data_IF_781802873822
#
_entry.id   IF_781802873822
#
_cell.length_a   1.000
_cell.length_b   1.000
_cell.length_c   1.000
_cell.angle_alpha   90.00
_cell.angle_beta   90.00
_cell.angle_gamma   90.00
#
_symmetry.space_group_name_H-M   'P 1'
#
loop_
_entity.id
_entity.type
_entity.pdbx_description
1 polymer ?
#
# COMPACT_ATOMS: atom_id res chain seq x y z
N UNK A 1 -9.19 -42.65 10.91
CA UNK A 1 -8.94 -41.06 10.85
C UNK A 1 -9.10 -40.53 9.49
N UNK A 2 -9.89 -40.04 8.72
CA UNK A 2 -10.14 -39.56 7.23
C UNK A 2 -9.53 -38.14 7.32
N UNK A 3 -8.37 -38.20 6.13
CA UNK A 3 -8.25 -37.10 5.83
C UNK A 3 -9.06 -35.93 4.95
N UNK A 4 -9.37 -34.71 5.55
CA UNK A 4 -10.04 -34.00 5.03
C UNK A 4 -9.37 -33.45 3.55
N UNK A 5 -10.59 -33.46 2.75
CA UNK A 5 -10.35 -32.93 1.30
C UNK A 5 -10.10 -31.34 1.11
N UNK A 6 -8.69 -31.33 1.08
CA UNK A 6 -8.33 -30.08 0.96
C UNK A 6 -8.89 -29.60 -0.66
N UNK A 7 -10.15 -28.95 -0.74
CA UNK A 7 -11.13 -28.51 -1.67
C UNK A 7 -9.86 -27.38 -2.21
N UNK A 8 -9.69 -27.84 -3.73
CA UNK A 8 -8.73 -26.90 -4.45
C UNK A 8 -9.38 -26.16 -4.96
N UNK A 9 -9.43 -24.70 -4.39
CA UNK A 9 -9.62 -23.15 -4.63
C UNK A 9 -8.70 -23.21 -6.01
N UNK A 10 -9.98 -23.25 -7.19
CA UNK A 10 -9.85 -23.12 -8.88
C UNK A 10 -9.52 -21.03 -8.23
N UNK A 11 -8.55 -21.00 -8.14
CA UNK A 11 -8.46 -19.76 -8.27
C UNK A 11 -8.39 -19.31 -10.22
N UNK A 12 -9.46 -19.02 -10.76
CA UNK A 12 -9.81 -18.74 -12.42
C UNK A 12 -8.54 -18.07 -12.91
N UNK A 13 -8.10 -18.75 -13.80
CA UNK A 13 -7.16 -17.99 -14.87
C UNK A 13 -7.72 -16.56 -14.82
N UNK A 14 -7.50 -15.59 -14.32
CA UNK A 14 -7.55 -14.48 -14.44
C UNK A 14 -6.18 -13.84 -15.31
N UNK A 15 -6.51 -13.78 -16.54
CA UNK A 15 -5.46 -12.94 -17.63
C UNK A 15 -5.62 -11.32 -17.21
N UNK A 16 -4.12 -10.89 -16.68
CA UNK A 16 -3.67 -9.72 -16.36
C UNK A 16 -3.87 -8.83 -17.41
N UNK A 17 -4.72 -7.76 -17.00
CA UNK A 17 -5.48 -6.75 -17.60
C UNK A 17 -4.32 -6.03 -18.33
N UNK A 18 -3.94 -5.73 -19.51
CA UNK A 18 -2.67 -4.40 -19.72
C UNK A 18 -4.17 -3.28 -20.33
N UNK A 19 -3.28 -2.09 -19.79
CA UNK A 19 -4.03 -0.75 -19.92
C UNK A 19 -3.13 -0.51 -21.56
N UNK A 20 -3.87 0.33 -22.41
CA UNK A 20 -3.06 1.07 -23.52
C UNK A 20 -2.51 2.13 -23.40
N UNK A 21 -2.53 2.60 -22.19
CA UNK A 21 -1.65 3.43 -21.61
C UNK A 21 -1.32 3.58 -20.12
N UNK A 22 -0.08 3.59 -19.98
CA UNK A 22 0.20 3.52 -18.30
C UNK A 22 1.07 4.77 -18.05
N UNK A 23 1.02 4.88 -17.00
CA UNK A 23 2.49 6.13 -15.82
C UNK A 23 2.12 5.41 -14.92
N UNK A 24 3.55 5.97 -14.36
CA UNK A 24 3.79 6.25 -12.80
C UNK A 24 4.67 7.51 -12.07
N UNK A 25 3.99 7.73 -10.74
CA UNK A 25 4.21 8.43 -9.43
C UNK A 25 5.33 7.34 -8.86
N UNK A 26 6.59 8.30 -8.71
CA UNK A 26 7.57 7.34 -7.45
C UNK A 26 7.76 8.78 -6.64
N UNK A 27 7.92 8.13 -5.02
CA UNK A 27 8.40 8.92 -4.05
C UNK A 27 9.52 8.12 -3.55
N UNK A 28 11.30 8.45 -4.26
CA UNK A 28 12.40 8.05 -3.62
C UNK A 28 12.63 8.15 -2.68
N UNK A 29 12.90 7.83 -1.11
CA UNK A 29 13.68 7.53 -0.88
C UNK A 29 12.92 9.04 0.45
N UNK A 30 11.67 9.00 0.51
CA UNK A 30 10.80 9.81 1.43
C UNK A 30 10.48 9.86 2.38
N UNK A 31 10.03 8.55 2.80
CA UNK A 31 9.28 8.18 3.98
C UNK A 31 10.24 7.69 4.66
N UNK A 32 11.80 8.44 5.61
CA UNK A 32 11.46 7.62 6.98
C UNK A 32 11.42 6.97 7.84
N UNK A 33 11.21 5.94 8.62
CA UNK A 33 10.39 5.30 9.95
C UNK A 33 11.03 4.15 10.36
N UNK A 34 10.44 3.62 11.16
CA UNK A 34 10.97 2.49 12.01
C UNK A 34 9.60 1.74 11.89
N UNK A 35 10.35 0.09 11.97
CA UNK A 35 9.13 -0.94 12.57
C UNK A 35 9.75 -2.12 13.03
N UNK A 36 9.21 -3.28 13.34
CA UNK A 36 9.64 -4.72 13.88
C UNK A 36 8.38 -5.51 12.83
N UNK A 37 8.51 -6.30 12.37
CA UNK A 37 8.27 -7.91 12.67
C UNK A 37 7.90 -8.66 13.62
N UNK A 38 7.26 -8.28 14.70
CA UNK A 38 7.58 -9.11 15.71
C UNK A 38 7.00 -10.54 15.90
N UNK A 39 6.07 -10.89 14.76
CA UNK A 39 6.05 -12.41 14.52
C UNK A 39 7.54 -13.35 14.26
N UNK A 40 8.38 -12.57 13.50
CA UNK A 40 9.76 -12.97 12.66
C UNK A 40 10.83 -13.46 13.61
N UNK A 41 11.10 -15.03 12.82
CA UNK A 41 11.88 -15.58 13.78
C UNK A 41 13.41 -14.99 13.38
N UNK A 42 13.98 -13.84 13.18
CA UNK A 42 14.99 -13.36 12.90
C UNK A 42 15.23 -12.07 13.68
N UNK A 43 16.59 -11.49 12.82
CA UNK A 43 16.55 -9.56 13.23
C UNK A 43 15.72 -8.63 13.15
N UNK A 44 14.49 -9.34 11.93
CA UNK A 44 13.73 -8.28 11.65
C UNK A 44 12.57 -8.28 12.64
N UNK A 45 12.32 -8.75 14.16
CA UNK A 45 11.60 -9.12 15.37
C UNK A 45 12.65 -7.22 16.29
N UNK A 46 13.14 -6.91 15.67
CA UNK A 46 14.09 -5.63 16.26
C UNK A 46 13.70 -4.69 15.74
N UNK A 47 13.48 -3.63 16.46
CA UNK A 47 12.78 -2.47 15.56
C UNK A 47 14.40 -1.67 14.81
N UNK A 48 14.26 -1.73 13.67
CA UNK A 48 15.03 -1.57 12.62
C UNK A 48 14.39 -0.23 11.44
N UNK A 49 14.84 0.47 11.23
CA UNK A 49 14.39 1.58 10.18
C UNK A 49 14.78 1.15 8.34
N UNK A 50 13.95 2.41 7.58
CA UNK A 50 14.31 2.38 6.17
C UNK A 50 13.66 3.91 5.85
N UNK A 51 14.24 3.81 5.01
CA UNK A 51 13.52 5.10 4.02
C UNK A 51 13.19 4.75 2.31
N UNK A 52 11.44 4.66 3.20
CA UNK A 52 10.76 4.15 2.05
C UNK A 52 11.18 4.74 0.77
N UNK A 53 11.15 3.79 -0.39
CA UNK A 53 10.63 4.37 -1.34
C UNK A 53 9.34 3.32 -2.13
N UNK A 54 8.24 4.64 -2.39
CA UNK A 54 6.76 4.14 -2.86
C UNK A 54 6.39 4.37 -4.17
N UNK A 55 6.05 3.46 -5.15
CA UNK A 55 5.59 3.87 -6.96
C UNK A 55 4.36 3.38 -6.60
N UNK A 56 3.66 4.11 -7.65
CA UNK A 56 2.45 4.14 -8.12
C UNK A 56 2.07 3.92 -9.72
N UNK A 57 1.50 2.86 -9.82
CA UNK A 57 1.35 2.43 -11.42
C UNK A 57 -0.26 2.45 -11.67
N UNK A 58 -0.48 3.74 -12.85
CA UNK A 58 -1.56 3.86 -13.12
C UNK A 58 -1.75 3.79 -14.70
N UNK A 59 -3.06 2.77 -14.86
CA UNK A 59 -3.42 2.30 -16.68
C UNK A 59 -4.84 2.67 -17.04
N UNK A 60 -4.90 3.31 -18.12
CA UNK A 60 -6.28 3.65 -18.77
C UNK A 60 -6.05 3.50 -20.08
N UNK A 61 -7.47 2.92 -20.74
CA UNK A 61 -7.73 3.12 -22.43
C UNK A 61 -7.78 4.23 -23.01
N UNK A 62 -8.40 5.25 -22.23
CA UNK A 62 -8.53 6.66 -22.58
C UNK A 62 -7.83 7.60 -21.86
N UNK A 63 -6.88 8.15 -22.84
CA UNK A 63 -6.01 9.50 -21.80
C UNK A 63 -7.29 10.49 -21.64
N UNK A 64 -7.24 11.98 -21.17
CA UNK A 64 -7.98 12.68 -20.85
C UNK A 64 -7.70 13.82 -21.96
N UNK A 65 -8.34 14.74 -21.88
CA UNK A 65 -8.56 16.21 -22.73
C UNK A 65 -6.77 16.76 -23.12
N UNK A 66 -6.19 16.67 -22.25
CA UNK A 66 -4.25 17.02 -21.62
C UNK A 66 -3.61 15.32 -22.50
N UNK A 67 -3.96 14.96 -23.23
CA UNK A 67 -3.60 13.54 -23.18
C UNK A 67 -2.91 12.98 -21.92
N UNK A 68 -2.95 12.89 -20.93
CA UNK A 68 -2.91 12.14 -19.95
C UNK A 68 -2.82 10.99 -19.26
N UNK A 69 -2.42 10.24 -18.68
CA UNK A 69 -3.31 9.02 -17.83
C UNK A 69 -3.17 9.50 -16.58
N UNK A 70 -2.79 10.38 -15.71
CA UNK A 70 -2.71 10.56 -14.34
C UNK A 70 -2.46 12.33 -14.01
N UNK A 71 -2.97 13.17 -13.50
CA UNK A 71 -2.85 14.38 -13.00
C UNK A 71 -1.33 14.21 -12.34
N UNK A 72 -0.14 14.38 -12.06
CA UNK A 72 0.78 14.27 -11.33
C UNK A 72 0.72 15.32 -10.60
N UNK A 73 0.46 16.97 -10.70
CA UNK A 73 0.02 18.26 -10.33
C UNK A 73 -1.42 17.92 -9.03
N UNK A 74 -1.83 16.93 -9.43
CA UNK A 74 -2.86 16.90 -8.55
C UNK A 74 -3.05 15.89 -7.36
N UNK A 75 -1.71 15.07 -7.28
CA UNK A 75 -0.81 14.43 -6.13
C UNK A 75 -0.36 15.15 -5.02
N UNK A 76 -0.43 16.05 -4.74
CA UNK A 76 0.10 16.85 -3.43
C UNK A 76 -0.79 16.30 -2.34
N UNK A 77 -1.89 16.57 -2.55
CA UNK A 77 -2.70 15.68 -1.09
C UNK A 77 -2.29 13.70 -1.19
N UNK A 78 -1.86 13.28 -2.10
CA UNK A 78 -1.15 11.69 -1.75
C UNK A 78 0.56 12.10 -1.27
N UNK A 79 0.69 13.12 -1.49
CA UNK A 79 2.33 13.31 -0.61
C UNK A 79 1.95 13.50 0.65
N UNK A 80 1.25 14.38 0.96
CA UNK A 80 0.53 15.02 2.59
C UNK A 80 0.22 13.76 3.43
N UNK A 81 -1.04 12.94 2.35
CA UNK A 81 -1.09 11.48 3.39
C UNK A 81 0.35 10.72 3.73
N UNK A 82 0.95 10.71 2.83
CA UNK A 82 2.05 9.64 3.08
C UNK A 82 3.17 10.26 4.18
N UNK A 83 3.23 11.45 4.00
CA UNK A 83 4.12 11.90 4.94
C UNK A 83 3.55 12.07 6.43
N UNK A 84 2.02 11.90 6.50
CA UNK A 84 1.60 12.11 7.62
C UNK A 84 1.24 10.40 8.34
N UNK A 85 1.98 9.71 7.38
CA UNK A 85 1.75 8.05 7.59
C UNK A 85 2.65 7.89 8.01
N UNK A 86 3.96 7.94 7.09
CA UNK A 86 5.26 7.18 7.20
C UNK A 86 6.64 8.65 7.58
N UNK A 87 6.58 9.63 7.35
CA UNK A 87 7.67 10.36 7.45
C UNK A 87 7.83 10.56 9.04
N UNK A 88 8.75 10.31 9.22
CA UNK A 88 9.52 10.44 10.78
C UNK A 88 8.62 9.31 12.08
N UNK A 89 8.50 8.34 11.04
CA UNK A 89 6.61 7.58 12.12
C UNK A 89 7.88 6.20 12.48
N UNK A 90 6.95 5.49 13.92
CA UNK A 90 7.17 4.35 14.19
C UNK A 90 6.08 3.31 13.75
N UNK A 91 6.26 2.55 12.83
CA UNK A 91 5.10 2.26 12.69
C UNK A 91 4.69 0.48 13.36
N UNK A 92 3.76 0.39 13.95
CA UNK A 92 3.16 -0.88 14.87
C UNK A 92 2.17 -1.35 14.15
N UNK A 93 2.06 -2.78 14.42
CA UNK A 93 0.86 -3.33 13.44
C UNK A 93 0.14 -3.50 15.24
N UNK A 94 -1.36 -3.87 14.69
CA UNK A 94 -2.43 -3.47 15.85
C UNK A 94 -3.04 -4.95 16.64
N UNK A 95 -1.47 -5.86 16.14
CA UNK A 95 -1.76 -7.36 17.13
C UNK A 95 -0.26 -7.34 17.90
N UNK A 96 0.39 -5.92 17.95
CA UNK A 96 1.84 -6.21 18.53
C UNK A 96 1.65 -6.27 20.08
N UNK A 97 2.41 -6.94 20.58
CA UNK A 97 2.35 -7.63 22.04
C UNK A 97 2.26 -6.25 22.84
N UNK A 98 4.23 -5.49 22.42
CA UNK A 98 4.24 -4.60 23.23
C UNK A 98 3.25 -2.88 22.61
N UNK A 99 2.17 -2.77 22.41
CA UNK A 99 1.52 -1.61 21.61
C UNK A 99 1.49 -0.62 22.85
N UNK A 100 0.63 -1.28 24.43
CA UNK A 100 0.82 0.01 25.15
C UNK A 100 1.77 0.62 25.64
N UNK A 101 3.50 -0.13 25.17
CA UNK A 101 4.48 0.49 25.61
C UNK A 101 4.69 1.36 24.50
N UNK A 102 5.07 1.01 23.07
CA UNK A 102 4.59 1.99 22.04
C UNK A 102 3.65 3.20 22.56
N UNK A 103 2.79 3.22 22.41
CA UNK A 103 1.56 4.00 23.02
C UNK A 103 2.10 5.19 24.34
N UNK A 104 2.72 4.61 25.33
CA UNK A 104 3.11 5.22 25.73
C UNK A 104 4.56 6.17 25.52
N UNK A 105 5.31 5.74 24.60
CA UNK A 105 5.79 6.79 23.64
C UNK A 105 5.73 7.67 23.53
N UNK A 106 4.74 7.75 22.23
CA UNK A 106 4.14 8.34 22.13
C UNK A 106 3.57 9.92 22.48
N UNK A 107 2.89 8.95 24.04
CA UNK A 107 2.29 9.98 25.23
C UNK A 107 3.34 10.64 25.86
N UNK A 108 5.04 10.12 25.98
CA UNK A 108 5.71 11.34 26.19
C UNK A 108 6.48 11.80 24.77
N UNK A 109 5.90 12.18 23.67
CA UNK A 109 6.64 12.53 22.47
C UNK A 109 8.11 11.81 22.67
N UNK A 110 8.30 10.62 22.15
CA UNK A 110 9.64 10.07 22.18
C UNK A 110 9.39 9.34 20.53
N UNK A 111 8.33 9.42 19.89
CA UNK A 111 8.26 8.57 18.96
C UNK A 111 6.60 9.16 18.30
N UNK A 112 6.35 9.42 16.97
CA UNK A 112 5.13 9.38 16.22
C UNK A 112 4.62 8.39 15.72
N UNK A 113 3.21 6.99 15.99
CA UNK A 113 2.70 5.90 15.91
C UNK A 113 2.08 6.23 14.84
N UNK A 114 2.29 5.27 13.80
CA UNK A 114 0.83 4.90 13.26
C UNK A 114 0.78 3.47 13.22
N UNK A 115 -0.42 3.15 13.90
CA UNK A 115 -0.79 1.78 13.89
C UNK A 115 -1.53 1.46 12.80
N UNK A 116 -1.16 0.11 12.16
CA UNK A 116 -1.62 -0.83 11.18
C UNK A 116 -1.80 -2.09 11.42
N UNK A 117 -2.54 -2.70 10.01
CA UNK A 117 -2.84 -3.67 10.07
C UNK A 117 -2.20 -5.09 10.38
N UNK A 118 -1.06 -4.25 9.08
CA UNK A 118 -0.10 -5.06 8.46
C UNK A 118 1.07 -4.37 8.53
N UNK A 119 2.49 -4.79 8.71
CA UNK A 119 3.42 -4.27 8.57
C UNK A 119 4.39 -5.09 7.22
N UNK A 120 5.52 -4.28 7.00
CA UNK A 120 6.69 -4.88 5.56
C UNK A 120 6.03 -4.21 4.72
N UNK A 121 6.79 -4.51 3.37
CA UNK A 121 6.26 -4.09 1.80
C UNK A 121 5.13 -3.99 1.83
N UNK A 122 4.69 -5.95 1.78
CA UNK A 122 3.54 -6.24 1.30
C UNK A 122 2.19 -6.10 2.04
N UNK A 123 1.83 -6.03 3.52
CA UNK A 123 1.13 -5.06 4.26
C UNK A 123 0.89 -4.01 3.29
N UNK A 124 1.94 -3.20 3.50
CA UNK A 124 1.96 -1.91 3.12
C UNK A 124 1.74 -1.54 1.66
N UNK A 125 1.92 -2.06 0.82
CA UNK A 125 1.55 -2.00 -0.70
C UNK A 125 0.16 -2.27 -0.72
N UNK A 126 -0.38 -3.24 0.18
CA UNK A 126 -1.49 -3.53 0.35
C UNK A 126 -2.84 -2.97 0.56
N UNK A 127 -2.41 -2.62 1.54
CA UNK A 127 -3.03 -0.91 2.40
C UNK A 127 -3.00 0.11 1.25
N UNK A 128 -1.99 0.54 0.54
CA UNK A 128 -2.21 1.79 -0.18
C UNK A 128 -2.57 1.60 -1.81
N UNK A 129 -2.86 0.68 -2.13
CA UNK A 129 -3.76 0.24 -3.26
C UNK A 129 -5.06 -0.17 -2.88
N UNK A 130 -5.33 -0.50 -1.92
CA UNK A 130 -6.73 -0.08 -1.39
C UNK A 130 -6.89 1.41 -1.25
N UNK A 131 -6.30 2.35 -0.63
CA UNK A 131 -6.18 3.49 -0.80
C UNK A 131 -6.61 4.51 -1.54
N UNK A 132 -5.87 3.68 -2.87
CA UNK A 132 -5.82 4.59 -4.02
C UNK A 132 -7.00 4.14 -4.90
N UNK A 133 -7.32 3.01 -4.71
CA UNK A 133 -8.31 2.77 -5.99
C UNK A 133 -9.53 3.10 -5.18
N UNK A 134 -9.89 2.84 -3.99
CA UNK A 134 -11.19 3.30 -2.56
C UNK A 134 -11.30 4.33 -2.39
N UNK A 135 -10.13 5.38 -2.41
CA UNK A 135 -10.25 6.22 -1.49
C UNK A 135 -9.79 7.51 -2.34
N UNK A 136 -8.32 7.36 -2.70
CA UNK A 136 -8.23 8.87 -3.52
C UNK A 136 -8.45 9.06 -4.68
N UNK A 137 -8.40 8.24 -5.33
CA UNK A 137 -8.60 8.70 -7.15
C UNK A 137 -10.18 8.88 -6.96
N UNK A 138 -11.11 8.17 -6.26
CA UNK A 138 -13.19 8.23 -6.30
C UNK A 138 -12.80 10.02 -5.28
N UNK A 139 -12.23 10.28 -4.61
CA UNK A 139 -12.60 11.47 -3.22
C UNK A 139 -12.16 12.85 -4.36
N UNK A 140 -10.25 12.34 -4.67
CA UNK A 140 -9.32 13.68 -4.80
C UNK A 140 -10.06 13.87 -6.55
N UNK A 141 -10.01 13.14 -7.28
CA UNK A 141 -9.93 13.14 -8.77
C UNK A 141 -11.25 12.80 -9.06
N UNK A 142 -12.41 12.55 -8.65
CA UNK A 142 -13.78 12.40 -8.89
C UNK A 142 -13.82 11.10 -9.62
N UNK A 143 -15.38 10.92 -9.69
CA UNK A 143 -15.58 10.04 -10.17
C UNK A 143 -15.60 9.57 -11.60
N UNK A 144 -15.20 10.68 -12.38
CA UNK A 144 -15.14 10.53 -13.48
C UNK A 144 -13.79 10.28 -14.15
N UNK A 145 -12.77 10.51 -13.02
CA UNK A 145 -11.34 10.05 -13.29
C UNK A 145 -11.69 8.65 -12.75
N UNK A 146 -12.65 8.00 -12.02
CA UNK A 146 -12.20 6.77 -11.18
C UNK A 146 -12.88 5.70 -12.09
N UNK A 147 -13.30 6.34 -12.86
CA UNK A 147 -13.86 5.40 -14.01
C UNK A 147 -13.37 5.24 -15.17
N UNK A 148 -12.19 6.49 -15.57
CA UNK A 148 -11.55 6.11 -16.73
C UNK A 148 -9.66 5.33 -16.29
N UNK A 149 -9.51 5.85 -15.37
CA UNK A 149 -8.01 4.98 -14.73
C UNK A 149 -8.37 4.26 -13.91
N UNK A 150 -7.03 3.64 -13.48
CA UNK A 150 -6.89 2.86 -12.30
C UNK A 150 -5.55 2.63 -11.52
N UNK A 151 -5.19 2.81 -10.36
CA UNK A 151 -3.75 2.24 -9.51
C UNK A 151 -4.01 1.08 -9.67
N UNK A 152 -3.06 -0.01 -10.92
CA UNK A 152 -3.08 -1.23 -11.01
C UNK A 152 -2.20 -2.25 -10.52
N UNK A 153 -0.92 -1.18 -9.39
CA UNK A 153 0.00 -1.68 -8.75
C UNK A 153 0.63 -0.51 -7.97
N UNK A 154 1.05 -0.70 -6.79
CA UNK A 154 1.39 -0.70 -5.75
C UNK A 154 2.78 -1.21 -5.21
N UNK A 155 4.09 -0.53 -5.47
CA UNK A 155 5.09 -0.64 -4.94
C UNK A 155 5.71 -0.36 -3.92
N UNK A 156 6.01 -1.02 -2.66
CA UNK A 156 7.38 -0.68 -1.48
C UNK A 156 8.01 -1.03 -1.41
N UNK A 157 9.29 -0.22 -0.94
CA UNK A 157 10.67 -0.82 -1.57
C UNK A 157 11.21 -0.44 -0.12
N UNK A 158 12.20 -1.41 0.44
CA UNK A 158 12.47 -1.21 1.75
C UNK A 158 14.16 -0.54 1.28
N UNK A 159 14.77 -1.06 0.43
CA UNK A 159 15.77 -0.84 -0.26
C UNK A 159 16.00 -1.05 -1.61
N UNK A 160 17.41 -0.95 -2.32
CA UNK A 160 17.25 -1.17 -3.78
C UNK A 160 17.27 -2.70 -3.68
N UNK A 161 17.00 -3.60 -3.03
CA UNK A 161 16.88 -5.07 -3.13
C UNK A 161 15.78 -5.48 -2.83
N UNK A 162 15.22 -5.00 -2.10
CA UNK A 162 14.26 -5.51 -0.98
C UNK A 162 12.66 -4.77 -1.77
N UNK A 163 11.99 -5.12 -2.26
CA UNK A 163 10.18 -5.17 -2.35
C UNK A 163 9.25 -5.53 -2.63
N UNK A 164 8.27 -5.62 -2.33
CA UNK A 164 7.23 -5.76 -2.82
C UNK A 164 6.30 -5.23 -3.30
N UNK A 165 4.96 -6.08 -3.92
CA UNK A 165 3.98 -5.07 -4.19
C UNK A 165 2.98 -6.03 -4.32
N UNK A 166 1.46 -4.67 -4.50
CA UNK A 166 0.32 -5.19 -4.91
C UNK A 166 -0.25 -4.78 -6.20
N UNK A 167 -0.61 -6.13 -6.72
CA UNK A 167 -1.13 -5.36 -8.10
C UNK A 167 -3.04 -6.36 -8.28
N UNK A 168 -3.64 -5.61 -9.14
CA UNK A 168 -4.89 -5.70 -9.24
C UNK A 168 -5.67 -5.29 -10.08
N UNK A 169 -6.65 -5.40 -10.79
CA UNK A 169 -7.61 -4.55 -11.52
C UNK A 169 -8.85 -4.41 -11.21
N UNK A 170 -9.55 -3.31 -11.92
CA UNK A 170 -10.94 -3.30 -11.73
C UNK A 170 -12.12 -4.31 -11.76
N UNK A 171 -11.50 -4.86 -12.22
CA UNK A 171 -12.80 -6.54 -12.84
C UNK A 171 -12.13 -7.39 -11.78
N UNK A 172 -11.38 -7.41 -11.29
CA UNK A 172 -10.78 -8.10 -9.99
C UNK A 172 -11.96 -7.87 -8.42
N UNK A 173 -12.32 -6.31 -8.07
CA UNK A 173 -12.80 -5.53 -7.20
C UNK A 173 -13.29 -6.50 -6.24
N UNK A 174 -13.33 -7.85 -6.10
CA UNK A 174 -14.08 -8.31 -4.94
C UNK A 174 -13.07 -7.87 -3.69
N UNK A 175 -12.06 -7.45 -3.79
CA UNK A 175 -10.94 -7.84 -3.12
C UNK A 175 -11.17 -6.02 -2.08
N UNK A 176 -11.52 -5.30 -3.02
CA UNK A 176 -11.37 -3.89 -2.00
C UNK A 176 -11.71 -3.92 -1.54
N UNK A 177 -12.90 -4.19 -1.01
CA UNK A 177 -13.93 -4.15 0.49
C UNK A 177 -13.71 -5.35 1.35
N UNK A 178 -13.39 -6.03 0.71
CA UNK A 178 -13.15 -7.03 2.02
C UNK A 178 -12.19 -7.01 3.17
N UNK A 179 -12.50 -6.53 3.97
CA UNK A 179 -11.93 -6.41 5.22
C UNK A 179 -10.59 -7.44 6.04
N UNK A 180 -11.27 -8.76 5.73
CA UNK A 180 -10.58 -9.92 6.33
C UNK A 180 -9.83 -10.61 5.93
N UNK A 181 -8.40 -10.31 5.10
CA UNK A 181 -7.73 -11.27 4.60
C UNK A 181 -6.57 -9.91 5.54
#
# INVERSE_FOLDING_TARGET
>A
MARGDMSTVVLGNREPRTYKYNSTKEYVDKFPCAYRQWKADSHCNIIHGYSFTMRFFFGTDHLDVRNWVADYGGMGELKSFLDDMFDHTLLVAEDEPELEFYKEMEKRKLAKLTILPKLGCEGLSSMLYKYMNGVFIPDMWGKGEAERLWCYRVEVRETQSNMAWREGHREWNEDLFNVDE
#
